data_IF_165907291908
#
_entry.id   IF_165907291908
#
_cell.length_a   1.000
_cell.length_b   1.000
_cell.length_c   1.000
_cell.angle_alpha   90.00
_cell.angle_beta   90.00
_cell.angle_gamma   90.00
#
_symmetry.space_group_name_H-M   'P 1'
#
loop_
_entity.id
_entity.type
_entity.pdbx_description
1 polymer ?
#
# COMPACT_ATOMS: atom_id res chain seq x y z
N UNK A 1 -8.57 17.16 -50.90
CA UNK A 1 -7.44 16.22 -50.42
C UNK A 1 -6.81 17.42 -49.42
N UNK A 2 -6.23 16.52 -48.56
CA UNK A 2 -5.65 17.24 -47.30
C UNK A 2 -6.30 17.96 -46.40
N UNK A 3 -6.81 16.88 -45.18
CA UNK A 3 -5.84 17.19 -43.70
C UNK A 3 -5.75 15.30 -42.90
N UNK A 4 -5.18 14.49 -42.75
CA UNK A 4 -5.43 13.66 -41.95
C UNK A 4 -3.79 14.21 -41.15
N UNK A 5 -4.10 14.56 -39.93
CA UNK A 5 -3.23 14.61 -38.79
C UNK A 5 -4.43 13.94 -37.36
N UNK A 6 -4.34 13.34 -37.13
CA UNK A 6 -5.50 13.14 -36.25
C UNK A 6 -4.66 12.67 -35.09
N UNK A 7 -4.27 13.56 -33.89
CA UNK A 7 -3.55 13.03 -32.93
C UNK A 7 -3.35 11.85 -32.02
N UNK A 8 -1.97 11.66 -31.95
CA UNK A 8 -1.37 10.51 -30.90
C UNK A 8 -2.38 10.75 -29.68
N UNK A 9 -2.83 9.58 -29.25
CA UNK A 9 -3.95 9.18 -27.79
C UNK A 9 -2.95 9.69 -26.55
N UNK A 10 -3.12 10.65 -25.99
CA UNK A 10 -2.51 10.82 -24.40
C UNK A 10 -3.06 9.69 -23.88
N UNK A 11 -1.77 9.27 -23.47
CA UNK A 11 -2.51 8.08 -22.04
C UNK A 11 -2.98 9.02 -20.91
N UNK A 12 -3.96 8.34 -20.37
CA UNK A 12 -4.20 9.22 -19.30
C UNK A 12 -3.37 8.93 -18.27
N UNK A 13 -2.73 10.27 -17.90
CA UNK A 13 -1.89 9.99 -16.18
C UNK A 13 -3.27 9.78 -15.24
N UNK A 14 -2.90 8.51 -14.57
CA UNK A 14 -3.74 7.81 -13.57
C UNK A 14 -3.76 8.71 -12.48
N UNK A 15 -4.98 9.67 -12.27
CA UNK A 15 -5.39 10.51 -11.28
C UNK A 15 -5.30 9.34 -9.75
N UNK A 16 -4.54 9.24 -8.90
CA UNK A 16 -4.27 8.70 -7.25
C UNK A 16 -5.06 9.18 -6.40
N UNK A 17 -6.64 8.05 -5.72
CA UNK A 17 -7.28 8.91 -5.00
C UNK A 17 -6.51 8.86 -3.57
N UNK A 18 -5.05 8.30 -3.70
CA UNK A 18 -4.01 8.57 -2.42
C UNK A 18 -2.89 8.27 -2.46
N UNK A 19 -2.09 8.46 -2.20
CA UNK A 19 -0.45 7.97 -2.16
C UNK A 19 0.20 8.59 -1.00
N UNK A 20 1.27 7.21 -0.93
CA UNK A 20 2.24 7.33 0.34
C UNK A 20 3.42 6.94 0.16
N UNK A 21 4.53 7.77 0.81
CA UNK A 21 5.95 7.38 0.55
C UNK A 21 6.33 7.85 2.26
N UNK A 22 7.40 6.66 2.42
CA UNK A 22 7.56 6.36 3.85
C UNK A 22 9.30 5.83 3.87
N UNK A 23 10.19 6.98 4.25
CA UNK A 23 11.43 5.62 4.64
C UNK A 23 12.13 5.75 5.76
N UNK A 24 11.82 4.58 6.34
CA UNK A 24 12.65 4.44 7.68
C UNK A 24 14.17 3.92 7.53
N UNK A 25 14.92 5.03 8.51
CA UNK A 25 16.62 4.64 9.01
C UNK A 25 17.08 4.56 10.22
N UNK A 26 18.26 4.09 10.22
CA UNK A 26 18.90 3.84 11.57
C UNK A 26 19.29 5.45 12.04
N UNK A 27 18.73 5.76 12.75
CA UNK A 27 20.52 7.09 13.56
C UNK A 27 20.50 6.97 15.27
N UNK A 28 21.72 6.76 15.87
CA UNK A 28 21.40 6.93 17.28
C UNK A 28 21.05 5.18 17.51
N UNK A 29 21.09 3.98 17.18
CA UNK A 29 20.89 2.93 17.15
C UNK A 29 19.27 2.69 17.30
N UNK A 30 18.36 3.41 16.89
CA UNK A 30 17.08 3.56 16.81
C UNK A 30 16.33 4.08 15.16
N UNK A 31 15.25 3.37 15.09
CA UNK A 31 14.52 3.33 13.83
C UNK A 31 14.01 4.88 13.97
N UNK A 32 13.77 5.44 12.79
CA UNK A 32 13.10 6.79 12.80
C UNK A 32 12.52 7.23 11.16
N UNK A 33 11.59 7.52 11.33
CA UNK A 33 10.71 7.92 10.03
C UNK A 33 11.64 9.17 9.54
N UNK A 34 12.40 9.18 8.42
CA UNK A 34 13.54 10.68 8.27
C UNK A 34 12.28 11.05 6.89
N UNK A 35 11.52 10.02 6.04
CA UNK A 35 10.85 11.49 4.49
C UNK A 35 9.25 9.92 5.24
N UNK A 36 8.46 11.11 4.71
CA UNK A 36 6.98 10.78 5.01
C UNK A 36 6.73 11.69 3.75
N UNK A 37 5.53 11.28 2.99
CA UNK A 37 4.52 11.65 1.97
C UNK A 37 3.28 11.25 1.99
N UNK A 38 2.13 11.78 1.77
CA UNK A 38 0.86 11.89 2.29
C UNK A 38 0.13 12.32 1.32
N UNK A 39 -0.86 12.13 0.48
CA UNK A 39 -1.24 12.98 0.08
C UNK A 39 -3.13 11.93 0.01
N UNK A 40 -4.10 12.89 -0.59
CA UNK A 40 -5.55 12.57 -0.66
C UNK A 40 -6.06 11.70 0.58
N UNK A 41 -7.07 10.42 -0.02
CA UNK A 41 -7.10 9.30 1.37
C UNK A 41 -5.93 8.57 2.32
N UNK A 42 -4.71 8.87 1.74
CA UNK A 42 -3.67 8.09 2.89
C UNK A 42 -3.17 9.25 3.55
N UNK A 43 -2.76 8.80 4.81
CA UNK A 43 -1.93 9.32 6.14
C UNK A 43 -1.16 8.42 6.65
N UNK A 44 0.00 8.79 7.37
CA UNK A 44 0.21 8.22 8.52
C UNK A 44 0.37 9.12 9.78
N UNK A 45 0.55 8.19 10.48
CA UNK A 45 -0.03 8.53 11.95
C UNK A 45 2.33 8.34 12.34
N UNK A 46 2.29 9.95 13.27
CA UNK A 46 3.88 9.28 13.99
C UNK A 46 3.77 8.23 14.82
N UNK A 47 5.15 7.71 14.20
CA UNK A 47 5.56 6.20 15.00
C UNK A 47 5.28 6.52 16.78
N UNK A 48 5.02 5.46 16.93
CA UNK A 48 5.17 5.05 17.84
C UNK A 48 5.97 3.91 18.30
N UNK A 49 6.60 4.04 19.60
CA UNK A 49 7.72 3.27 20.06
C UNK A 49 7.55 2.78 21.45
N UNK A 50 7.06 1.14 21.09
CA UNK A 50 7.30 0.73 22.36
C UNK A 50 8.73 -0.39 22.51
N UNK A 51 9.58 -0.20 21.56
CA UNK A 51 10.83 -0.56 21.42
C UNK A 51 11.67 0.18 20.83
N UNK A 52 12.07 1.20 21.10
CA UNK A 52 13.54 2.22 20.53
C UNK A 52 13.55 1.70 18.94
N UNK A 53 14.00 0.62 18.69
CA UNK A 53 14.78 0.01 17.76
C UNK A 53 13.74 -0.29 16.65
N UNK A 54 12.24 -0.49 17.00
CA UNK A 54 11.70 -1.12 16.33
C UNK A 54 10.21 -0.60 16.04
N UNK A 55 9.98 1.28 15.91
CA UNK A 55 8.17 1.71 15.80
C UNK A 55 7.54 0.74 15.22
N UNK A 56 6.18 1.02 15.47
CA UNK A 56 5.05 0.74 14.82
C UNK A 56 4.38 2.18 13.85
N UNK A 57 4.07 1.71 13.16
CA UNK A 57 3.89 2.88 12.04
C UNK A 57 1.75 2.73 11.93
N UNK A 58 1.61 3.36 11.88
CA UNK A 58 -0.15 3.26 12.04
C UNK A 58 -0.55 4.12 10.43
N UNK A 59 -0.89 3.12 9.69
CA UNK A 59 -1.52 3.63 8.04
C UNK A 59 -2.83 3.99 8.68
N UNK A 60 -3.28 5.25 7.99
CA UNK A 60 -4.70 5.43 8.02
C UNK A 60 -5.23 5.97 6.62
N UNK A 61 -6.19 5.26 6.12
CA UNK A 61 -7.09 5.50 5.26
C UNK A 61 -8.55 6.82 6.00
N UNK A 62 -7.99 7.87 5.35
CA UNK A 62 -9.22 9.01 5.36
C UNK A 62 -10.52 8.61 4.31
N UNK A 63 -11.73 8.03 4.78
CA UNK A 63 -12.81 7.26 4.01
C UNK A 63 -13.87 7.01 4.57
N UNK A 64 -14.77 6.34 4.22
CA UNK A 64 -15.81 5.16 4.36
C UNK A 64 -15.38 4.00 4.38
N UNK A 65 -14.51 4.01 3.39
CA UNK A 65 -13.91 2.78 2.69
C UNK A 65 -13.70 3.09 1.19
N UNK A 66 -13.38 2.22 0.05
CA UNK A 66 -13.49 2.56 -1.20
C UNK A 66 -14.11 2.17 -1.83
N UNK A 67 -14.65 3.07 -3.75
CA UNK A 67 -15.52 2.75 -4.39
C UNK A 67 -15.30 3.21 -5.79
N UNK A 68 -15.80 2.80 -6.33
CA UNK A 68 -15.44 2.91 -7.87
C UNK A 68 -14.50 3.82 -8.66
N UNK A 69 -13.00 2.42 -9.01
CA UNK A 69 -12.27 4.22 -9.43
C UNK A 69 -11.10 4.04 -8.82
N UNK A 70 -11.35 4.46 -7.16
CA UNK A 70 -10.45 4.45 -6.55
C UNK A 70 -8.75 3.93 -6.91
N UNK A 71 -8.03 4.25 -6.93
CA UNK A 71 -6.86 3.93 -6.91
C UNK A 71 -5.13 4.42 -5.68
N UNK A 72 -4.92 3.78 -5.20
CA UNK A 72 -4.19 3.82 -4.26
C UNK A 72 -2.44 3.27 -4.96
N UNK A 73 -1.49 4.35 -4.02
CA UNK A 73 0.41 4.22 -4.18
C UNK A 73 0.82 4.16 -2.71
N UNK A 74 1.47 3.55 -2.86
CA UNK A 74 2.10 3.30 -1.29
C UNK A 74 3.22 2.83 -1.36
N UNK A 75 4.35 3.18 -0.79
CA UNK A 75 5.91 3.01 -0.63
C UNK A 75 6.72 3.12 0.44
N UNK A 76 7.40 1.93 0.53
CA UNK A 76 7.73 2.14 2.10
C UNK A 76 9.13 1.44 1.96
N UNK A 77 10.36 2.29 2.10
CA UNK A 77 11.57 2.15 2.44
C UNK A 77 12.09 1.94 3.34
N UNK A 78 13.04 0.83 3.70
CA UNK A 78 13.74 0.42 5.05
C UNK A 78 15.52 0.65 4.72
N UNK A 79 16.04 1.57 4.84
CA UNK A 79 17.46 1.53 4.93
C UNK A 79 18.38 0.51 5.63
N UNK A 80 19.25 -0.16 5.58
CA UNK A 80 20.08 -1.11 6.07
C UNK A 80 20.05 -0.84 7.88
N UNK A 81 19.74 -2.15 7.92
CA UNK A 81 19.16 -2.14 9.83
C UNK A 81 18.35 -1.64 9.95
N UNK A 82 17.33 -0.90 9.35
CA UNK A 82 16.05 -0.50 9.87
C UNK A 82 15.22 -1.53 10.38
N UNK A 83 14.43 -1.28 11.13
CA UNK A 83 13.23 -2.16 11.69
C UNK A 83 11.74 -1.15 11.88
N UNK A 84 10.81 -2.42 11.25
CA UNK A 84 9.37 -1.46 11.08
C UNK A 84 8.04 -1.98 11.01
N UNK A 85 7.73 -1.99 12.16
CA UNK A 85 6.26 -2.30 11.97
C UNK A 85 5.09 -1.59 11.62
N UNK A 86 4.30 -1.82 10.44
CA UNK A 86 3.57 -1.49 9.85
C UNK A 86 1.86 -1.90 9.52
N UNK A 87 1.16 -1.05 10.35
CA UNK A 87 0.06 -1.47 10.21
C UNK A 87 -1.16 -0.51 10.19
N UNK A 88 -2.56 -1.06 10.26
CA UNK A 88 -4.02 0.18 10.22
C UNK A 88 -4.45 -0.17 11.77
N UNK A 89 -5.59 0.82 11.52
CA UNK A 89 -6.60 1.05 12.50
C UNK A 89 -8.20 0.73 12.38
N UNK A 90 -8.15 0.18 10.37
CA UNK A 90 -9.25 -0.21 10.34
C UNK A 90 -9.71 -1.44 9.45
N UNK A 91 -10.41 -1.78 8.76
CA UNK A 91 -10.72 -2.37 7.57
C UNK A 91 -11.10 -1.91 6.68
N UNK A 92 -10.50 -2.19 5.51
CA UNK A 92 -10.82 -1.58 3.83
C UNK A 92 -12.06 -2.45 3.78
N UNK A 93 -13.02 -1.49 3.51
CA UNK A 93 -14.40 -1.86 2.83
C UNK A 93 -14.28 -1.59 1.85
N UNK A 94 -14.19 -2.28 0.83
CA UNK A 94 -15.13 -2.17 -0.56
C UNK A 94 -16.50 -2.62 -1.07
N UNK A 95 -16.79 -0.97 -1.39
CA UNK A 95 -18.20 -1.51 -2.13
C UNK A 95 -18.22 -1.49 -3.31
N UNK A 96 -19.76 -1.35 -3.84
CA UNK A 96 -20.16 -1.61 -5.49
C UNK A 96 -19.21 -1.19 -5.93
N UNK A 97 -18.59 -1.86 -6.97
CA UNK A 97 -17.63 -1.31 -8.12
C UNK A 97 -17.83 -1.52 -9.53
N UNK A 98 -18.99 -0.95 -10.36
CA UNK A 98 -19.69 -0.89 -11.48
C UNK A 98 -18.97 -1.24 -12.81
N UNK A 99 -17.85 -0.27 -12.66
CA UNK A 99 -17.02 0.21 -13.88
C UNK A 99 -15.81 -0.49 -13.54
N UNK A 100 -15.24 0.68 -12.53
CA UNK A 100 -13.47 0.20 -12.82
C UNK A 100 -13.56 -0.46 -11.12
N UNK A 101 -12.06 -1.28 -11.04
CA UNK A 101 -11.63 -1.80 -9.57
C UNK A 101 -11.10 -1.11 -9.08
N UNK A 102 -11.34 -1.08 -7.63
CA UNK A 102 -10.55 -0.39 -6.55
C UNK A 102 -9.31 -0.63 -6.82
N UNK A 103 -8.12 -0.21 -7.20
CA UNK A 103 -6.75 -0.58 -7.52
C UNK A 103 -5.76 -0.51 -5.95
N UNK A 104 -4.85 -0.85 -5.55
CA UNK A 104 -4.11 -0.95 -4.39
C UNK A 104 -2.58 -1.17 -5.11
N UNK A 105 -1.23 -0.40 -5.15
CA UNK A 105 -0.32 -1.16 -5.43
C UNK A 105 0.75 -0.24 -4.19
N UNK A 106 1.40 -1.58 -3.42
CA UNK A 106 2.27 -1.29 -2.37
C UNK A 106 3.61 -1.68 -2.72
N UNK A 107 4.29 -0.83 -2.85
CA UNK A 107 6.08 -1.35 -3.25
C UNK A 107 6.63 -0.84 -1.99
N UNK A 108 7.39 -2.46 -1.58
CA UNK A 108 8.50 -2.54 -0.13
C UNK A 108 9.72 -3.04 -0.41
N UNK A 109 10.43 -1.82 -0.11
CA UNK A 109 12.01 -1.94 -0.01
C UNK A 109 12.57 -2.26 0.75
N UNK A 110 13.33 -3.60 1.43
CA UNK A 110 14.34 -3.32 2.04
C UNK A 110 16.03 -3.30 2.33
N UNK A 111 16.49 -2.61 2.61
CA UNK A 111 17.78 -2.57 2.49
C UNK A 111 18.85 -3.78 3.72
N UNK A 112 19.78 -3.65 2.92
CA UNK A 112 20.41 -5.20 3.68
C UNK A 112 20.56 -5.31 5.80
N UNK A 113 19.87 -6.53 6.56
CA UNK A 113 19.53 -6.73 7.56
C UNK A 113 18.70 -5.61 8.20
N UNK A 114 17.56 -5.32 7.01
CA UNK A 114 16.34 -4.82 7.43
C UNK A 114 15.25 -5.68 8.30
N UNK A 115 14.23 -5.18 8.67
CA UNK A 115 13.14 -5.98 9.48
C UNK A 115 12.00 -4.97 8.67
N UNK A 116 10.38 -5.62 8.01
CA UNK A 116 9.55 -5.16 7.85
C UNK A 116 8.62 -6.42 8.64
N UNK A 117 7.47 -5.81 9.33
CA UNK A 117 6.31 -6.27 9.35
C UNK A 117 5.17 -5.81 9.01
N UNK A 118 4.49 -6.39 7.96
CA UNK A 118 3.42 -5.45 7.29
C UNK A 118 2.16 -6.03 7.27
N UNK A 119 1.65 -5.49 8.01
CA UNK A 119 0.15 -5.94 7.70
C UNK A 119 -1.07 -5.14 7.46
N UNK A 120 -1.27 -5.13 6.37
CA UNK A 120 -2.49 -3.86 5.58
C UNK A 120 -3.73 -4.18 6.42
N UNK A 121 -4.94 -3.15 5.79
CA UNK A 121 -6.06 -2.92 6.48
C UNK A 121 -6.52 -4.59 6.43
N UNK A 122 -7.35 -5.55 6.90
CA UNK A 122 -8.31 -6.04 6.71
C UNK A 122 -9.37 -6.10 5.77
N UNK A 123 -9.40 -6.58 4.61
CA UNK A 123 -10.14 -6.09 3.45
C UNK A 123 -11.82 -6.85 3.84
N UNK A 124 -12.78 -6.66 3.90
CA UNK A 124 -14.10 -6.69 3.82
C UNK A 124 -14.84 -6.08 2.84
N UNK A 125 -14.81 -7.23 1.31
CA UNK A 125 -15.87 -6.78 0.05
C UNK A 125 -16.91 -7.30 0.10
N UNK A 126 -18.03 -6.35 -0.28
CA UNK A 126 -19.24 -6.18 0.02
C UNK A 126 -19.30 -6.58 -1.60
N UNK A 127 -20.94 -7.12 -1.49
CA UNK A 127 -21.15 -7.28 -3.02
C UNK A 127 -21.28 -6.49 -4.22
N UNK A 128 -20.87 -7.21 -4.90
CA UNK A 128 -20.29 -6.77 -6.48
C UNK A 128 -19.30 -5.41 -5.97
N UNK A 129 -18.53 -6.26 -5.58
CA UNK A 129 -16.67 -5.10 -4.96
C UNK A 129 -15.92 -5.71 -5.95
N UNK A 130 -15.07 -5.20 -6.85
CA UNK A 130 -14.07 -6.02 -7.77
C UNK A 130 -12.61 -5.07 -6.86
N UNK A 131 -11.54 -5.80 -6.35
CA UNK A 131 -10.19 -5.31 -5.71
C UNK A 131 -9.49 -5.76 -6.35
N UNK A 132 -8.68 -4.90 -6.66
CA UNK A 132 -7.39 -5.52 -7.08
C UNK A 132 -6.10 -4.84 -6.24
N UNK A 133 -5.29 -5.60 -5.62
CA UNK A 133 -4.09 -5.61 -4.59
C UNK A 133 -2.80 -6.31 -5.25
N UNK A 134 -2.11 -5.05 -5.47
CA UNK A 134 -0.22 -5.92 -5.83
C UNK A 134 0.60 -5.30 -4.79
N UNK A 135 1.36 -6.42 -4.60
CA UNK A 135 2.41 -5.89 -3.22
C UNK A 135 3.46 -6.23 -4.12
N UNK A 136 4.68 -5.44 -4.43
CA UNK A 136 6.13 -5.93 -4.82
C UNK A 136 6.88 -5.60 -3.81
N UNK A 137 7.82 -6.60 -3.26
CA UNK A 137 8.64 -6.37 -2.62
C UNK A 137 10.08 -6.52 -2.67
N UNK A 138 11.43 -5.77 -2.89
CA UNK A 138 12.07 -5.85 -2.95
C UNK A 138 12.92 -6.28 -1.77
N UNK A 139 13.70 -7.13 -1.66
CA UNK A 139 14.41 -7.78 -0.72
C UNK A 139 15.57 -8.28 -0.99
N UNK A 140 16.67 -8.30 0.12
CA UNK A 140 18.00 -8.58 0.41
C UNK A 140 18.35 -9.98 0.83
N UNK A 141 18.53 -11.03 0.59
CA UNK A 141 19.24 -12.43 1.47
C UNK A 141 19.48 -12.07 2.95
N UNK A 142 19.39 -10.72 3.12
CA UNK A 142 19.49 -11.06 4.91
C UNK A 142 19.10 -10.32 5.49
N UNK A 143 17.66 -9.46 4.96
CA UNK A 143 16.70 -8.99 5.59
C UNK A 143 15.47 -9.72 5.66
N UNK A 144 14.79 -9.52 6.77
CA UNK A 144 13.43 -10.24 6.83
C UNK A 144 12.02 -9.32 7.09
N UNK A 145 10.90 -10.13 6.10
CA UNK A 145 9.75 -9.55 6.02
C UNK A 145 8.77 -10.83 6.37
N UNK A 146 7.38 -9.76 7.14
CA UNK A 146 6.71 -10.91 7.76
C UNK A 146 5.23 -9.84 7.53
N UNK A 147 4.75 -10.76 6.56
CA UNK A 147 2.96 -10.40 6.20
C UNK A 147 2.30 -10.91 6.49
N UNK A 148 0.90 -10.23 6.90
CA UNK A 148 -0.36 -11.00 6.96
C UNK A 148 -1.45 -10.06 6.68
N UNK A 149 -2.16 -10.83 6.33
CA UNK A 149 -3.32 -9.64 5.30
C UNK A 149 -4.49 -11.10 5.52
N UNK A 150 -5.56 -9.72 5.66
CA UNK A 150 -7.15 -10.90 6.15
C UNK A 150 -8.19 -10.17 4.82
N UNK A 151 -8.93 -11.39 4.23
CA UNK A 151 -9.72 -10.84 3.14
C UNK A 151 -11.23 -11.51 3.81
N UNK A 152 -12.18 -10.88 3.92
CA UNK A 152 -13.02 -11.22 4.11
C UNK A 152 -14.45 -10.66 2.88
N UNK A 153 -15.18 -11.94 2.36
CA UNK A 153 -16.61 -11.75 1.21
C UNK A 153 -17.60 -11.52 1.96
N UNK A 154 -18.54 -10.70 1.95
CA UNK A 154 -19.85 -10.85 2.49
C UNK A 154 -21.34 -11.69 2.03
N UNK A 155 -20.73 -12.61 1.36
CA UNK A 155 -21.16 -13.82 1.40
C UNK A 155 -22.51 -13.90 0.42
N UNK A 156 -23.03 -12.60 -0.04
CA UNK A 156 -24.43 -12.74 0.00
C UNK A 156 -24.59 -12.55 -1.71
N UNK A 157 -23.78 -11.94 -2.71
CA UNK A 157 -23.49 -11.98 -4.29
C UNK A 157 -21.90 -11.68 -4.34
N UNK A 158 -21.76 -12.61 -6.00
CA UNK A 158 -20.11 -12.21 -6.50
C UNK A 158 -19.36 -11.13 -6.06
N UNK A 159 -18.55 -11.08 -5.56
CA UNK A 159 -17.60 -10.11 -5.33
C UNK A 159 -16.23 -10.90 -5.81
N UNK A 160 -15.20 -10.10 -6.95
CA UNK A 160 -14.00 -10.37 -6.78
C UNK A 160 -12.98 -10.06 -5.64
N UNK A 161 -12.04 -10.16 -4.98
CA UNK A 161 -10.84 -9.51 -5.13
C UNK A 161 -9.54 -10.48 -5.60
N UNK A 162 -8.38 -9.69 -6.04
CA UNK A 162 -7.59 -10.50 -6.39
C UNK A 162 -6.32 -9.77 -5.65
N UNK A 163 -5.37 -10.20 -4.96
CA UNK A 163 -4.52 -10.11 -4.16
C UNK A 163 -2.87 -10.96 -4.91
N UNK A 164 -2.23 -9.69 -4.86
CA UNK A 164 -0.74 -10.67 -5.37
C UNK A 164 0.32 -9.92 -4.68
N UNK A 165 1.50 -10.97 -4.23
CA UNK A 165 2.75 -10.41 -3.74
C UNK A 165 3.31 -11.13 -4.62
N UNK A 166 4.72 -10.58 -5.11
CA UNK A 166 5.78 -10.42 -5.75
C UNK A 166 7.11 -10.38 -5.26
N UNK A 167 7.88 -11.22 -4.93
CA UNK A 167 9.26 -10.70 -4.81
C UNK A 167 9.94 -10.39 -5.73
N UNK A 168 10.75 -9.33 -5.41
CA UNK A 168 11.84 -8.78 -6.89
C UNK A 168 12.98 -8.52 -6.18
N UNK A 169 14.21 -8.81 -6.70
CA UNK A 169 15.59 -8.34 -5.92
C UNK A 169 15.99 -6.85 -6.36
N UNK A 170 16.83 -6.46 -5.03
CA UNK A 170 17.39 -5.10 -5.80
C UNK A 170 18.00 -4.92 -6.66
#
# INVERSE_FOLDING_TARGET
>A
MDRKTGAAGRAGRMSWTGRLRCTAVVKNGRTVILDNYSEGALKLMRPVYLDPAHPTLYLVHVGGGYVDGDSYDMEIFLEPSARLMVTTQSAAKIYKTPSTPVRQYTRLSLGEQSVLEYFPDPTIAYEHARFYQETTVYITPSSTFVYGEIITLDGRKAASCSAMIGFARN
#
